data_IF_859212484814
#
_entry.id   IF_859212484814
#
_cell.length_a   1.000
_cell.length_b   1.000
_cell.length_c   1.000
_cell.angle_alpha   90.00
_cell.angle_beta   90.00
_cell.angle_gamma   90.00
#
_symmetry.space_group_name_H-M   'P 1'
#
loop_
_entity.id
_entity.type
_entity.pdbx_description
1 polymer ?
#
# COMPACT_ATOMS: atom_id res chain seq x y z
N UNK A 1 -10.79 -4.65 29.23
CA UNK A 1 -9.64 -4.78 28.53
C UNK A 1 -9.31 -5.91 27.94
N UNK A 2 -9.83 -6.36 26.79
CA UNK A 2 -9.36 -7.61 26.06
C UNK A 2 -10.32 -7.67 24.62
N UNK A 3 -10.02 -6.70 24.00
CA UNK A 3 -10.48 -7.53 22.54
C UNK A 3 -9.70 -8.45 21.69
N UNK A 4 -10.24 -9.79 22.24
CA UNK A 4 -9.10 -10.89 21.69
C UNK A 4 -9.84 -10.49 20.36
N UNK A 5 -8.79 -10.17 19.45
CA UNK A 5 -8.63 -9.93 17.81
C UNK A 5 -9.12 -11.65 17.54
N UNK A 6 -10.75 -11.03 16.75
CA UNK A 6 -11.29 -12.81 16.29
C UNK A 6 -10.23 -12.98 15.09
N UNK A 7 -10.20 -13.95 14.94
CA UNK A 7 -9.67 -15.31 13.80
C UNK A 7 -9.95 -14.36 12.80
N UNK A 8 -11.25 -13.97 12.51
CA UNK A 8 -11.64 -13.28 11.18
C UNK A 8 -10.67 -11.83 10.97
N UNK A 9 -10.01 -11.51 11.95
CA UNK A 9 -9.12 -10.52 11.94
C UNK A 9 -8.03 -10.77 11.14
N UNK A 10 -7.20 -11.46 12.08
CA UNK A 10 -5.94 -11.80 11.48
C UNK A 10 -5.63 -12.78 10.00
N UNK A 11 -6.50 -13.57 9.80
CA UNK A 11 -7.27 -13.73 7.94
C UNK A 11 -6.92 -12.52 7.32
N UNK A 12 -7.41 -11.59 7.85
CA UNK A 12 -7.95 -9.97 7.47
C UNK A 12 -6.12 -9.29 6.65
N UNK A 13 -5.57 -9.27 8.07
CA UNK A 13 -4.51 -8.31 8.24
C UNK A 13 -3.23 -9.81 6.80
N UNK A 14 -3.35 -10.91 7.20
CA UNK A 14 -2.78 -11.54 6.38
C UNK A 14 -3.29 -11.34 4.65
N UNK A 15 -4.11 -11.26 4.49
CA UNK A 15 -4.54 -10.98 3.37
C UNK A 15 -4.11 -9.71 2.86
N UNK A 16 -4.76 -8.42 3.36
CA UNK A 16 -3.81 -7.23 3.25
C UNK A 16 -2.42 -7.04 3.11
N UNK A 17 -1.82 -7.85 3.69
CA UNK A 17 -0.08 -7.94 3.90
C UNK A 17 0.32 -8.49 2.15
N UNK A 18 -0.65 -10.03 1.86
CA UNK A 18 0.11 -10.94 0.86
C UNK A 18 -0.05 -9.82 -0.22
N UNK A 19 -1.48 -8.73 -0.69
CA UNK A 19 -2.13 -8.33 -1.61
C UNK A 19 -0.78 -7.19 -1.34
N UNK A 20 -0.14 -6.54 -0.55
CA UNK A 20 0.77 -5.72 -0.41
C UNK A 20 1.58 -5.71 -1.35
N UNK A 21 2.40 -7.12 -0.72
CA UNK A 21 3.18 -8.00 -1.44
C UNK A 21 3.19 -8.14 -2.99
N UNK A 22 2.06 -8.98 -3.03
CA UNK A 22 1.40 -8.75 -4.83
C UNK A 22 1.74 -7.72 -5.55
N UNK A 23 1.04 -6.31 -4.80
CA UNK A 23 1.06 -5.53 -5.58
C UNK A 23 2.64 -4.81 -5.95
N UNK A 24 3.48 -4.72 -4.47
CA UNK A 24 5.48 -4.74 -4.77
C UNK A 24 5.86 -5.57 -6.01
N UNK A 25 5.54 -7.28 -5.80
CA UNK A 25 5.75 -7.42 -7.10
C UNK A 25 5.35 -7.11 -8.60
N UNK A 26 3.98 -6.69 -8.82
CA UNK A 26 3.79 -5.95 -9.77
C UNK A 26 4.72 -5.22 -10.38
N UNK A 27 4.98 -4.02 -9.66
CA UNK A 27 5.72 -2.76 -9.71
C UNK A 27 6.83 -3.27 -9.75
N UNK A 28 7.57 -4.03 -9.09
CA UNK A 28 9.23 -4.43 -9.32
C UNK A 28 9.61 -5.07 -10.81
N UNK A 29 8.22 -5.71 -11.08
CA UNK A 29 8.18 -6.77 -12.60
C UNK A 29 7.95 -5.33 -13.62
N UNK A 30 7.16 -4.89 -13.75
CA UNK A 30 6.97 -3.86 -14.59
C UNK A 30 7.97 -2.68 -14.61
N UNK A 31 8.39 -2.29 -13.57
CA UNK A 31 9.87 -1.33 -13.70
C UNK A 31 10.80 -2.55 -14.78
N UNK A 32 11.10 -3.52 -14.23
CA UNK A 32 12.37 -4.32 -14.83
C UNK A 32 11.51 -4.81 -16.06
N UNK A 33 10.71 -4.68 -16.39
CA UNK A 33 10.31 -5.28 -17.78
C UNK A 33 10.60 -4.28 -18.85
N UNK A 34 10.00 -2.71 -18.37
CA UNK A 34 10.02 -1.69 -19.40
C UNK A 34 11.69 -1.00 -19.39
N UNK A 35 12.03 -0.90 -18.15
CA UNK A 35 13.35 -0.36 -18.38
C UNK A 35 14.31 -1.33 -19.10
N UNK A 36 14.44 -2.90 -19.17
CA UNK A 36 15.34 -3.48 -19.63
C UNK A 36 14.89 -4.31 -21.07
N UNK A 37 13.44 -4.28 -21.21
CA UNK A 37 12.92 -4.90 -22.34
C UNK A 37 12.84 -3.68 -23.42
N UNK A 38 12.75 -2.41 -22.91
CA UNK A 38 12.75 -1.51 -24.04
C UNK A 38 13.14 -0.14 -23.80
N UNK A 39 14.42 -0.22 -22.81
CA UNK A 39 15.00 1.38 -22.62
C UNK A 39 14.30 1.99 -21.94
N UNK A 40 13.28 1.91 -21.69
CA UNK A 40 12.17 2.86 -21.59
C UNK A 40 12.80 3.67 -19.82
N UNK A 41 12.85 4.97 -19.80
CA UNK A 41 13.47 6.03 -18.60
C UNK A 41 12.93 5.38 -17.46
N UNK A 42 13.67 5.12 -16.34
CA UNK A 42 13.82 4.89 -15.10
C UNK A 42 12.13 5.28 -14.52
N UNK A 43 12.07 6.95 -14.64
CA UNK A 43 10.70 7.45 -14.44
C UNK A 43 9.54 7.48 -14.70
N UNK A 44 9.70 7.13 -16.38
CA UNK A 44 8.59 6.67 -16.74
C UNK A 44 7.94 5.22 -16.54
N UNK A 45 9.21 4.29 -16.12
CA UNK A 45 8.48 3.01 -15.49
C UNK A 45 8.03 2.81 -14.50
N UNK A 46 8.41 3.64 -13.52
CA UNK A 46 7.80 4.01 -12.36
C UNK A 46 6.49 4.28 -12.29
N UNK A 47 6.43 5.35 -13.22
CA UNK A 47 4.97 6.27 -13.54
C UNK A 47 3.98 4.83 -13.85
N UNK A 48 3.99 4.57 -14.68
CA UNK A 48 3.22 3.26 -15.48
C UNK A 48 3.35 2.12 -14.02
N UNK A 49 4.76 1.97 -13.17
CA UNK A 49 4.19 0.55 -12.80
C UNK A 49 3.45 1.40 -11.29
N UNK A 50 3.43 2.27 -10.94
CA UNK A 50 3.13 2.80 -9.78
C UNK A 50 1.28 2.39 -10.28
N UNK A 51 0.76 2.96 -10.85
CA UNK A 51 -0.73 3.10 -11.71
C UNK A 51 -0.79 1.79 -11.59
N UNK A 52 -0.81 0.77 -12.22
CA UNK A 52 -0.85 -0.35 -12.49
C UNK A 52 -0.88 -1.31 -11.13
N UNK A 53 0.41 -1.27 -10.06
CA UNK A 53 0.30 -1.98 -8.97
C UNK A 53 -1.07 -1.19 -8.37
N UNK A 54 -1.13 0.09 -7.96
CA UNK A 54 -2.13 0.79 -7.31
C UNK A 54 -3.64 0.42 -7.68
N UNK A 55 -3.84 0.06 -9.05
CA UNK A 55 -5.16 -0.64 -9.13
C UNK A 55 -5.08 -2.02 -9.13
N UNK A 56 -4.38 -2.89 -8.75
CA UNK A 56 -4.27 -3.72 -8.34
C UNK A 56 -4.48 -4.53 -7.26
N UNK A 57 -3.66 -3.35 -6.29
CA UNK A 57 -3.75 -3.59 -4.63
C UNK A 57 -5.43 -3.43 -4.57
N UNK A 58 -6.17 -2.27 -4.90
CA UNK A 58 -7.22 -2.00 -4.99
C UNK A 58 -8.42 -2.84 -5.34
N UNK A 59 -8.33 -3.76 -6.86
CA UNK A 59 -8.37 -4.49 -6.57
C UNK A 59 -8.54 -6.12 -5.81
N UNK A 60 -7.72 -6.57 -5.33
CA UNK A 60 -7.60 -7.26 -4.34
C UNK A 60 -7.50 -7.17 -3.13
N UNK A 61 -7.34 -6.07 -2.68
CA UNK A 61 -7.89 -5.67 -1.50
C UNK A 61 -9.30 -5.54 -1.15
N UNK A 62 -10.32 -5.07 -2.59
CA UNK A 62 -11.02 -4.67 -2.06
C UNK A 62 -12.38 -6.28 -2.89
N UNK A 63 -11.73 -7.10 -3.70
CA UNK A 63 -12.28 -8.35 -3.99
C UNK A 63 -12.15 -9.80 -3.08
N UNK A 64 -10.64 -9.04 -1.94
CA UNK A 64 -10.34 -11.05 -1.43
C UNK A 64 -10.08 -10.31 0.23
N UNK A 65 -9.04 -9.02 0.44
CA UNK A 65 -9.11 -8.86 1.78
C UNK A 65 -10.36 -8.45 2.25
N UNK A 66 -10.71 -7.46 1.89
CA UNK A 66 -12.25 -6.74 2.58
C UNK A 66 -13.28 -7.75 2.03
N UNK A 67 -13.21 -8.23 1.09
CA UNK A 67 -14.55 -9.04 0.68
C UNK A 67 -15.62 -7.77 -0.05
N UNK A 68 -15.52 -6.60 -0.59
CA UNK A 68 -16.22 -6.05 -1.12
C UNK A 68 -16.97 -5.66 -2.23
N UNK A 69 -17.93 -4.94 -2.58
CA UNK A 69 -18.20 -4.69 -3.80
C UNK A 69 -17.52 -3.28 -4.58
N UNK A 70 -16.78 -3.41 -5.56
CA UNK A 70 -16.57 -2.81 -6.52
C UNK A 70 -17.48 -1.49 -6.82
N UNK A 71 -17.18 -0.64 -6.37
CA UNK A 71 -17.68 1.12 -6.62
C UNK A 71 -17.00 2.28 -6.09
N UNK A 72 -17.79 3.23 -6.71
CA UNK A 72 -16.78 4.39 -6.83
C UNK A 72 -16.74 5.10 -5.78
N UNK A 73 -17.65 4.79 -4.47
CA UNK A 73 -17.47 5.64 -2.58
C UNK A 73 -15.99 4.37 -2.59
N UNK A 74 -15.81 3.12 -3.02
CA UNK A 74 -14.78 2.78 -2.51
C UNK A 74 -13.42 2.85 -3.32
N UNK A 75 -13.71 3.11 -4.86
CA UNK A 75 -12.54 3.68 -5.00
C UNK A 75 -11.98 5.01 -4.07
N UNK A 76 -12.73 6.02 -4.47
CA UNK A 76 -12.60 6.98 -3.81
C UNK A 76 -12.13 7.39 -2.61
N UNK A 77 -12.31 6.52 -1.70
CA UNK A 77 -11.82 6.36 -0.19
C UNK A 77 -10.53 5.82 -0.20
N UNK A 78 -9.98 4.23 -1.10
CA UNK A 78 -9.16 4.20 -1.41
C UNK A 78 -8.10 4.91 -1.94
N UNK A 79 -8.19 5.63 -2.84
CA UNK A 79 -7.47 6.62 -3.19
C UNK A 79 -7.18 7.63 -2.26
N UNK A 80 -8.19 8.51 -1.69
CA UNK A 80 -7.87 9.42 -0.34
C UNK A 80 -7.09 8.39 0.71
N UNK A 81 -6.76 6.87 1.28
CA UNK A 81 -6.45 6.24 2.06
C UNK A 81 -4.95 6.07 1.13
N UNK A 82 -4.89 5.51 0.20
CA UNK A 82 -3.35 5.49 -0.57
C UNK A 82 -2.51 7.13 -0.56
N UNK A 83 -2.90 7.84 -0.85
CA UNK A 83 -2.54 9.07 -0.95
C UNK A 83 -1.81 9.65 0.97
N UNK A 84 -2.79 9.24 1.85
CA UNK A 84 -2.33 9.57 3.49
C UNK A 84 -1.44 8.32 3.68
N UNK A 85 -1.39 7.33 2.82
CA UNK A 85 0.30 6.46 2.76
C UNK A 85 1.21 7.17 2.61
N UNK A 86 0.80 7.81 1.38
CA UNK A 86 2.20 8.87 0.42
C UNK A 86 2.87 9.60 1.49
N UNK A 87 1.83 10.47 2.06
CA UNK A 87 1.76 11.51 3.09
C UNK A 87 2.77 10.99 3.98
N UNK A 88 2.32 9.78 4.74
CA UNK A 88 3.24 9.47 5.94
C UNK A 88 4.58 8.89 5.47
N UNK A 89 4.39 8.04 4.33
CA UNK A 89 5.87 7.63 3.82
C UNK A 89 7.22 9.22 3.34
N UNK A 90 6.27 10.06 3.07
CA UNK A 90 7.36 11.63 2.50
C UNK A 90 7.58 11.68 3.78
N UNK A 91 6.09 11.95 5.13
CA UNK A 91 6.72 12.68 6.53
C UNK A 91 7.73 11.69 7.43
N UNK A 92 7.75 10.50 7.04
CA UNK A 92 8.26 9.06 7.49
C UNK A 92 9.88 9.90 7.08
N UNK A 93 10.14 10.15 5.89
CA UNK A 93 11.36 9.67 5.36
C UNK A 93 11.72 11.18 5.63
N UNK A 94 11.35 12.41 5.43
CA UNK A 94 11.91 13.91 5.24
C UNK A 94 12.07 13.53 7.04
N UNK A 95 11.04 13.57 8.24
CA UNK A 95 11.66 13.59 9.67
C UNK A 95 12.71 12.55 9.79
N UNK A 96 12.96 11.02 9.27
CA UNK A 96 14.04 10.80 9.65
C UNK A 96 15.42 11.85 9.12
N UNK A 97 15.10 12.22 7.85
CA UNK A 97 16.27 12.73 7.75
C UNK A 97 17.22 13.73 7.94
N UNK A 98 15.92 14.62 8.52
CA UNK A 98 15.90 15.96 9.15
C UNK A 98 16.68 15.62 10.59
N UNK A 99 16.90 14.75 11.19
CA UNK A 99 16.91 14.21 12.48
C UNK A 99 18.27 13.50 12.05
N UNK A 100 18.75 13.56 10.90
CA UNK A 100 20.13 12.44 10.63
C UNK A 100 20.13 11.74 10.86
N UNK A 101 19.20 10.60 11.01
CA UNK A 101 19.38 9.23 10.95
C UNK A 101 19.37 8.39 9.69
N UNK A 102 19.96 7.27 10.11
CA UNK A 102 19.97 6.24 8.62
C UNK A 102 19.11 6.03 7.83
N UNK A 103 19.54 5.67 6.34
CA UNK A 103 18.36 5.32 5.69
C UNK A 103 17.62 4.23 5.88
N UNK A 104 18.45 3.40 6.48
CA UNK A 104 17.52 2.02 7.32
C UNK A 104 16.80 2.15 8.10
N UNK A 105 16.72 2.84 9.12
CA UNK A 105 15.68 3.39 9.88
C UNK A 105 14.53 4.36 9.24
N UNK A 106 14.67 4.91 8.57
CA UNK A 106 13.33 5.47 7.56
C UNK A 106 12.75 4.82 7.01
N UNK A 107 13.78 3.81 6.54
CA UNK A 107 13.05 2.47 5.75
C UNK A 107 11.80 1.65 6.15
N UNK A 108 12.69 1.35 7.85
CA UNK A 108 12.14 0.49 8.63
C UNK A 108 10.64 1.25 8.76
N UNK A 109 10.91 2.09 9.77
CA UNK A 109 9.34 2.95 9.97
C UNK A 109 8.43 2.85 8.83
N UNK A 110 9.15 3.23 7.96
CA UNK A 110 7.99 3.54 6.44
C UNK A 110 7.56 2.21 6.30
N UNK A 111 7.99 0.46 6.46
CA UNK A 111 7.49 -0.55 6.07
C UNK A 111 6.70 -1.09 6.72
N UNK A 112 6.90 -0.95 8.62
CA UNK A 112 6.21 -0.80 9.46
C UNK A 112 5.10 0.03 10.04
N UNK A 113 4.85 1.80 9.81
CA UNK A 113 3.86 2.19 10.28
C UNK A 113 2.86 2.25 8.90
N UNK A 114 3.72 2.73 7.74
CA UNK A 114 2.06 3.15 6.58
C UNK A 114 1.45 1.66 6.51
N UNK A 115 1.92 0.31 6.69
CA UNK A 115 0.66 -0.75 6.22
C UNK A 115 -0.12 -0.97 7.72
N UNK A 116 0.50 -0.59 8.54
CA UNK A 116 -0.46 -0.42 10.16
C UNK A 116 -1.41 0.42 9.52
N UNK A 117 -0.88 1.43 9.58
CA UNK A 117 -2.11 2.57 9.07
C UNK A 117 -2.94 2.57 8.34
N UNK A 118 -2.44 2.43 7.17
CA UNK A 118 -3.53 2.52 5.87
C UNK A 118 -4.31 0.84 5.99
N UNK A 119 -4.07 0.08 6.58
CA UNK A 119 -4.83 -1.45 7.27
C UNK A 119 -5.85 -0.66 7.97
N UNK A 120 -5.66 -0.14 8.95
CA UNK A 120 -6.55 0.54 10.07
C UNK A 120 -7.87 1.44 9.24
N UNK A 121 -6.87 1.98 8.77
CA UNK A 121 -7.50 3.70 7.77
C UNK A 121 -9.18 2.78 6.25
N UNK A 122 -8.39 1.89 5.80
CA UNK A 122 -9.24 0.71 4.81
C UNK A 122 -9.97 0.37 5.76
N UNK A 123 -9.74 -0.26 6.69
CA UNK A 123 -10.86 -0.98 7.27
C UNK A 123 -12.08 -0.70 8.25
N UNK A 124 -11.85 0.62 8.92
CA UNK A 124 -12.59 1.58 9.22
C UNK A 124 -13.41 2.57 8.50
N UNK A 125 -13.00 2.88 7.33
CA UNK A 125 -13.47 3.66 6.73
C UNK A 125 -13.69 3.34 4.82
N UNK A 126 -12.62 2.91 4.45
CA UNK A 126 -13.01 2.61 2.96
C UNK A 126 -14.00 1.26 2.80
N UNK A 127 -14.11 0.71 3.83
CA UNK A 127 -14.77 -0.83 3.69
C UNK A 127 -15.64 -0.98 4.71
N UNK A 128 -15.93 -0.25 5.44
CA UNK A 128 -16.91 0.00 6.44
C UNK A 128 -18.17 -0.54 6.40
N UNK A 129 -18.88 -1.62 7.13
CA UNK A 129 -19.88 -2.38 6.22
C UNK A 129 -21.13 -1.47 6.80
#
# INVERSE_FOLDING_TARGET
MRALVRPDEFRQVARFLLAGASSTGIHVAIVATLVNATGTSPVKANCVAFVCATACSYLINTLWSFSSRLHHTTLWRFAGVSLLGVGLTMGISWTAQSVGSSYWTGLACVVLIVPAFTYVAHRSWTYQK
#
